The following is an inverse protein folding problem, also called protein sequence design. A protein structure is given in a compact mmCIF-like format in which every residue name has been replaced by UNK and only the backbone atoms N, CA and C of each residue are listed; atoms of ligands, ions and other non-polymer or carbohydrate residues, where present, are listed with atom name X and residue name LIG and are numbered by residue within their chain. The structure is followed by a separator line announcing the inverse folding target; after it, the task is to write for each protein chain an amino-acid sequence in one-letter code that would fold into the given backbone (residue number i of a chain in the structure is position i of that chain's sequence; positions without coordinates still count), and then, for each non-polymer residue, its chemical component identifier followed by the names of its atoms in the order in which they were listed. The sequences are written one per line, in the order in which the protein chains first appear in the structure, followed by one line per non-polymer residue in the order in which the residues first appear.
data_IF_841201216163
#
_entry.id   IF_841201216163
#
_cell.length_a   1.000
_cell.length_b   1.000
_cell.length_c   1.000
_cell.angle_alpha   90.00
_cell.angle_beta   90.00
_cell.angle_gamma   90.00
#
_symmetry.space_group_name_H-M   'P 1'
#
loop_
_entity.id
_entity.type
_entity.pdbx_description
1 polymer ?
#
# COMPACT_ATOMS: atom_id res chain seq x y z
N UNK A 1 -92.52 81.07 2.86
CA UNK A 1 -91.26 80.78 2.92
C UNK A 1 -91.55 80.14 4.26
N UNK A 2 -91.99 78.56 4.82
CA UNK A 2 -91.15 78.34 6.27
C UNK A 2 -89.96 78.16 6.36
N UNK A 3 -89.57 79.21 7.26
CA UNK A 3 -87.66 79.31 7.55
C UNK A 3 -87.90 77.89 8.37
N UNK A 4 -87.17 76.98 7.53
CA UNK A 4 -86.47 75.59 8.25
C UNK A 4 -85.76 76.10 10.02
N UNK A 5 -86.69 75.47 10.93
CA UNK A 5 -85.77 76.06 12.40
C UNK A 5 -84.35 75.92 12.14
N UNK A 6 -83.57 75.62 11.28
CA UNK A 6 -82.16 75.10 11.90
C UNK A 6 -81.28 75.73 11.10
N UNK A 7 -81.93 76.48 10.16
CA UNK A 7 -81.26 77.64 9.29
C UNK A 7 -81.89 79.21 9.70
N UNK A 8 -82.06 79.44 10.78
CA UNK A 8 -83.18 80.65 11.10
C UNK A 8 -81.35 81.62 11.09
N UNK A 9 -80.64 81.74 11.41
CA UNK A 9 -79.58 82.45 11.66
C UNK A 9 -79.19 82.90 10.46
N UNK A 10 -78.79 81.54 9.32
CA UNK A 10 -78.52 81.84 8.22
C UNK A 10 -79.40 82.76 7.41
N UNK A 11 -80.40 82.78 7.52
CA UNK A 11 -82.18 83.52 6.84
C UNK A 11 -81.80 84.96 7.23
N UNK A 12 -81.42 85.20 8.66
CA UNK A 12 -80.98 86.22 9.51
C UNK A 12 -79.96 87.69 8.97
N UNK A 13 -78.93 86.69 8.84
CA UNK A 13 -77.69 86.67 8.01
C UNK A 13 -77.88 87.38 6.54
N UNK A 14 -78.93 86.36 5.57
CA UNK A 14 -78.96 87.11 4.64
C UNK A 14 -79.88 88.03 4.45
N UNK A 15 -80.64 88.48 5.12
CA UNK A 15 -81.65 89.89 5.21
C UNK A 15 -80.70 90.96 5.61
N UNK A 16 -80.07 90.74 6.23
CA UNK A 16 -78.37 91.74 6.69
C UNK A 16 -78.03 91.90 5.68
N UNK A 17 -77.37 91.41 5.22
CA UNK A 17 -76.28 91.37 3.72
C UNK A 17 -77.63 91.94 2.86
N UNK A 18 -78.73 91.74 2.36
CA UNK A 18 -79.34 91.60 0.90
C UNK A 18 -79.49 93.53 1.55
N UNK A 19 -79.80 93.77 2.64
CA UNK A 19 -80.37 95.00 2.60
C UNK A 19 -79.15 96.15 2.99
N UNK A 20 -77.75 95.76 2.82
CA UNK A 20 -76.70 96.21 2.54
C UNK A 20 -75.82 95.96 1.43
N UNK A 21 -76.80 95.83 0.45
CA UNK A 21 -76.40 95.06 -1.17
C UNK A 21 -75.40 94.41 -1.89
N UNK A 22 -75.35 93.43 -0.65
CA UNK A 22 -74.39 91.96 -0.69
C UNK A 22 -75.28 91.05 -1.09
N UNK A 23 -75.01 89.95 -2.08
CA UNK A 23 -75.30 88.99 -2.20
C UNK A 23 -75.08 88.10 -0.79
N UNK A 24 -75.35 86.91 -0.73
CA UNK A 24 -75.41 86.05 0.81
C UNK A 24 -75.57 84.41 -0.13
N UNK A 25 -74.93 83.24 0.27
CA UNK A 25 -75.18 82.38 -0.25
C UNK A 25 -74.98 81.00 1.17
N UNK A 26 -76.07 80.10 1.22
CA UNK A 26 -75.74 79.14 2.33
C UNK A 26 -76.02 77.95 1.88
N UNK A 27 -75.75 76.70 2.27
CA UNK A 27 -75.92 75.37 1.83
C UNK A 27 -76.92 74.84 2.58
N UNK A 28 -78.24 74.54 2.29
CA UNK A 28 -79.46 73.86 2.90
C UNK A 28 -79.58 72.55 2.46
N UNK A 29 -79.96 71.65 3.78
CA UNK A 29 -80.30 70.51 3.38
C UNK A 29 -81.53 70.11 3.51
N UNK A 30 -82.48 69.87 2.32
CA UNK A 30 -84.19 69.53 2.94
C UNK A 30 -84.32 68.57 3.38
N UNK A 31 -84.64 68.30 4.81
CA UNK A 31 -85.20 67.78 5.76
C UNK A 31 -86.18 66.46 5.00
N UNK A 32 -87.09 66.92 4.45
CA UNK A 32 -88.14 65.74 3.44
C UNK A 32 -86.85 64.91 2.64
N UNK A 33 -86.59 65.48 1.71
CA UNK A 33 -85.86 65.15 0.66
C UNK A 33 -84.47 64.27 0.55
N UNK A 34 -84.14 65.11 1.75
CA UNK A 34 -82.11 65.07 1.98
C UNK A 34 -81.78 66.03 1.88
N UNK A 35 -81.95 66.15 0.54
CA UNK A 35 -81.28 66.90 -1.09
C UNK A 35 -80.62 68.49 -0.42
N UNK A 36 -78.89 68.16 -0.75
CA UNK A 36 -78.40 69.29 -0.36
C UNK A 36 -78.66 70.34 -1.24
N UNK A 37 -79.32 71.69 -1.23
CA UNK A 37 -78.95 72.76 -2.38
C UNK A 37 -77.96 73.80 -1.40
N UNK A 38 -77.99 74.83 -2.65
CA UNK A 38 -77.11 76.23 -2.40
C UNK A 38 -78.61 77.31 -2.86
N UNK A 39 -78.86 77.50 -2.08
CA UNK A 39 -79.56 78.67 -1.48
C UNK A 39 -78.49 79.66 -2.03
N UNK A 40 -79.46 81.00 -2.61
CA UNK A 40 -78.36 82.37 -3.07
C UNK A 40 -79.21 83.39 -3.04
N UNK A 41 -78.91 84.57 -2.45
CA UNK A 41 -80.08 85.78 -2.34
C UNK A 41 -79.08 86.66 -2.95
N UNK A 42 -79.92 87.61 -4.25
CA UNK A 42 -79.14 88.40 -4.80
C UNK A 42 -80.10 89.71 -4.30
N UNK A 43 -79.56 91.08 -3.91
CA UNK A 43 -80.65 92.31 -3.46
C UNK A 43 -80.85 92.44 -5.32
N UNK A 44 -81.92 92.90 -5.59
CA UNK A 44 -82.23 93.65 -7.11
C UNK A 44 -83.36 94.79 -6.74
N UNK A 45 -82.53 96.40 -7.27
CA UNK A 45 -83.16 97.06 -7.01
C UNK A 45 -84.51 97.61 -8.77
N UNK A 46 -85.62 97.67 -8.24
CA UNK A 46 -86.78 97.50 -8.94
C UNK A 46 -87.67 98.74 -8.48
N UNK A 47 -87.44 99.76 -9.92
CA UNK A 47 -88.45 101.31 -10.07
C UNK A 47 -87.68 102.19 -9.38
N UNK A 48 -87.81 103.52 -9.74
CA UNK A 48 -87.40 104.67 -9.01
C UNK A 48 -87.60 104.97 -7.49
N UNK A 49 -88.83 104.49 -6.90
CA UNK A 49 -88.77 104.06 -5.66
C UNK A 49 -87.64 103.53 -4.63
N UNK A 50 -86.78 103.02 -4.65
CA UNK A 50 -85.56 102.53 -4.59
C UNK A 50 -85.26 101.27 -3.23
N UNK A 51 -86.52 100.49 -3.79
CA UNK A 51 -86.82 99.44 -3.05
C UNK A 51 -86.27 98.20 -3.30
N UNK A 52 -85.31 97.66 -1.88
CA UNK A 52 -84.86 96.48 -2.50
C UNK A 52 -85.57 95.33 -2.76
N UNK A 53 -86.09 94.31 -3.68
CA UNK A 53 -86.19 93.36 -3.69
C UNK A 53 -85.14 92.48 -3.93
N UNK A 54 -85.64 91.07 -3.30
CA UNK A 54 -84.46 89.64 -3.56
C UNK A 54 -85.02 88.70 -4.43
N UNK A 55 -83.53 88.40 -5.39
CA UNK A 55 -84.19 87.27 -5.96
C UNK A 55 -83.56 86.04 -5.34
N UNK A 56 -84.47 85.24 -4.96
CA UNK A 56 -83.62 83.91 -4.22
C UNK A 56 -83.46 82.91 -4.88
N UNK A 57 -82.72 81.93 -5.35
CA UNK A 57 -81.98 80.66 -6.48
C UNK A 57 -81.95 79.61 -5.13
N UNK A 58 -82.51 78.53 -5.64
CA UNK A 58 -82.48 77.10 -4.78
C UNK A 58 -81.49 76.22 -6.32
N UNK A 59 -80.22 75.91 -6.15
CA UNK A 59 -79.80 75.61 -7.17
C UNK A 59 -79.19 73.85 -6.15
N UNK A 60 -80.06 72.93 -6.26
CA UNK A 60 -79.68 71.87 -5.98
C UNK A 60 -77.82 71.05 -5.75
N UNK A 61 -77.43 71.07 -5.32
CA UNK A 61 -75.84 70.64 -5.24
C UNK A 61 -75.18 69.65 -5.95
N UNK A 62 -76.47 68.35 -6.26
CA UNK A 62 -76.39 67.55 -7.19
C UNK A 62 -76.42 68.20 -8.61
N UNK A 63 -76.73 69.31 -9.32
CA UNK A 63 -77.04 69.84 -9.96
C UNK A 63 -75.24 70.39 -10.85
N UNK A 64 -74.55 71.38 -9.11
CA UNK A 64 -73.62 72.04 -9.73
C UNK A 64 -72.30 70.77 -9.39
N UNK A 65 -72.49 69.50 -9.15
CA UNK A 65 -71.26 68.70 -8.72
C UNK A 65 -71.30 67.49 -9.80
N UNK A 66 -72.48 67.63 -10.35
CA UNK A 66 -72.55 66.41 -11.28
C UNK A 66 -71.25 66.07 -12.41
N UNK A 67 -70.56 67.21 -12.78
CA UNK A 67 -69.31 67.40 -13.46
C UNK A 67 -67.99 66.54 -12.31
N UNK A 68 -67.98 67.14 -11.38
CA UNK A 68 -67.20 66.71 -10.48
C UNK A 68 -67.20 64.92 -10.08
N UNK A 69 -68.13 64.74 -9.56
CA UNK A 69 -69.01 63.62 -9.29
C UNK A 69 -68.28 62.58 -10.26
N UNK A 70 -68.46 62.87 -12.04
CA UNK A 70 -68.05 62.15 -12.82
C UNK A 70 -66.77 62.01 -12.52
N UNK A 71 -65.79 62.96 -12.78
CA UNK A 71 -64.53 63.11 -13.09
C UNK A 71 -63.41 62.53 -11.85
N UNK A 72 -64.36 62.31 -10.41
CA UNK A 72 -63.90 62.06 -9.22
C UNK A 72 -63.99 60.17 -9.57
N UNK A 73 -65.24 59.70 -10.31
CA UNK A 73 -65.48 58.06 -9.93
C UNK A 73 -64.13 57.50 -11.42
N UNK A 74 -64.13 58.77 -12.56
CA UNK A 74 -63.29 58.40 -13.51
C UNK A 74 -61.66 57.77 -13.13
N UNK A 75 -61.59 59.10 -11.95
CA UNK A 75 -59.97 58.92 -11.57
C UNK A 75 -60.01 57.53 -10.99
N UNK A 76 -60.92 57.29 -10.21
CA UNK A 76 -60.92 55.59 -9.23
C UNK A 76 -60.83 54.81 -10.13
N UNK A 77 -61.35 54.66 -10.95
CA UNK A 77 -61.55 53.74 -12.25
C UNK A 77 -59.85 53.58 -12.67
N UNK A 78 -59.73 54.73 -13.10
CA UNK A 78 -57.68 54.52 -13.71
C UNK A 78 -57.00 54.09 -12.96
N UNK A 79 -56.83 54.78 -11.73
CA UNK A 79 -56.18 54.41 -10.65
C UNK A 79 -56.00 52.60 -10.40
N UNK A 80 -57.37 52.28 -10.23
CA UNK A 80 -58.02 51.03 -10.03
C UNK A 80 -57.14 50.02 -11.58
N UNK A 81 -57.37 50.43 -12.61
CA UNK A 81 -57.01 49.93 -13.48
C UNK A 81 -55.46 50.12 -13.93
N UNK A 82 -54.43 51.00 -13.08
CA UNK A 82 -53.18 51.06 -13.06
C UNK A 82 -52.75 50.32 -12.11
N UNK A 83 -53.22 50.11 -10.72
CA UNK A 83 -52.80 49.21 -9.59
C UNK A 83 -52.72 47.80 -10.35
N UNK A 84 -54.00 47.29 -10.76
CA UNK A 84 -54.34 45.83 -11.96
C UNK A 84 -53.45 45.61 -12.84
N UNK A 85 -53.08 46.36 -13.69
CA UNK A 85 -51.86 46.57 -14.72
C UNK A 85 -50.38 46.64 -14.02
N UNK A 86 -50.38 46.76 -12.68
CA UNK A 86 -48.76 46.77 -12.17
C UNK A 86 -48.53 45.51 -11.70
N UNK A 87 -49.97 45.09 -10.90
CA UNK A 87 -49.58 43.60 -10.33
C UNK A 87 -49.65 42.20 -11.36
N UNK A 88 -50.42 42.73 -12.70
CA UNK A 88 -50.26 41.77 -13.68
C UNK A 88 -48.72 41.93 -14.02
N UNK A 89 -47.82 42.91 -14.72
CA UNK A 89 -46.61 42.91 -14.72
C UNK A 89 -45.40 42.28 -13.54
N UNK A 90 -46.40 42.63 -12.51
CA UNK A 90 -45.36 42.11 -11.06
C UNK A 90 -45.23 40.91 -11.52
N UNK A 91 -46.31 39.84 -11.47
CA UNK A 91 -46.85 38.73 -11.40
C UNK A 91 -46.06 37.73 -12.29
N UNK A 92 -45.96 38.54 -14.06
CA UNK A 92 -45.28 38.07 -14.59
C UNK A 92 -43.81 37.96 -14.55
N UNK A 93 -43.57 38.78 -13.99
CA UNK A 93 -41.62 39.31 -14.02
C UNK A 93 -41.29 37.98 -12.97
N UNK A 94 -41.58 37.85 -11.61
CA UNK A 94 -42.29 37.12 -10.62
C UNK A 94 -41.93 35.91 -11.19
N UNK A 95 -42.60 35.36 -12.20
CA UNK A 95 -43.28 34.00 -12.71
C UNK A 95 -41.70 33.61 -13.79
N UNK A 96 -41.22 34.66 -14.54
CA UNK A 96 -39.90 34.37 -15.36
C UNK A 96 -39.13 34.34 -14.86
N UNK A 97 -38.91 35.13 -13.49
CA UNK A 97 -37.44 34.71 -12.50
C UNK A 97 -37.46 33.69 -11.90
N UNK A 98 -38.47 33.19 -11.13
CA UNK A 98 -39.00 32.18 -10.27
C UNK A 98 -39.01 30.89 -10.96
N UNK A 99 -39.33 30.29 -12.32
CA UNK A 99 -39.02 29.58 -13.40
C UNK A 99 -37.55 28.94 -13.05
N UNK A 100 -36.73 29.92 -13.85
CA UNK A 100 -35.41 29.74 -14.33
C UNK A 100 -34.98 29.58 -12.74
N UNK A 101 -35.07 30.42 -11.61
CA UNK A 101 -34.37 29.60 -10.93
C UNK A 101 -34.72 27.98 -10.07
N UNK A 102 -35.95 27.99 -10.59
CA UNK A 102 -36.28 26.10 -10.33
C UNK A 102 -35.70 25.61 -11.00
N UNK A 103 -34.92 25.15 -12.90
CA UNK A 103 -34.50 24.85 -13.10
C UNK A 103 -33.03 24.29 -12.40
N UNK A 104 -32.66 25.43 -11.86
CA UNK A 104 -31.13 25.42 -11.79
C UNK A 104 -31.08 24.90 -10.02
N UNK A 105 -32.35 25.06 -9.49
CA UNK A 105 -32.46 24.20 -8.34
C UNK A 105 -32.73 22.58 -8.39
N UNK A 106 -33.18 22.56 -9.46
CA UNK A 106 -33.80 21.00 -10.34
C UNK A 106 -32.32 20.46 -10.50
N UNK A 107 -31.65 21.12 -11.27
CA UNK A 107 -30.23 20.63 -11.92
C UNK A 107 -29.48 20.40 -10.30
N UNK A 108 -29.02 21.51 -9.71
CA UNK A 108 -28.62 21.17 -8.40
C UNK A 108 -28.85 19.96 -7.45
N UNK A 109 -30.42 19.36 -7.98
CA UNK A 109 -31.01 18.34 -7.09
C UNK A 109 -30.14 16.70 -7.54
N UNK A 110 -30.02 17.25 -9.36
CA UNK A 110 -29.76 15.79 -9.72
C UNK A 110 -28.21 15.45 -9.68
N UNK A 111 -27.21 17.01 -9.63
CA UNK A 111 -26.13 17.18 -9.67
C UNK A 111 -25.33 16.60 -7.96
N UNK A 112 -26.62 16.62 -7.24
CA UNK A 112 -26.38 15.96 -5.28
C UNK A 112 -26.75 14.83 -5.25
N UNK A 113 -27.70 14.56 -6.47
CA UNK A 113 -27.84 12.69 -6.60
C UNK A 113 -26.74 11.92 -7.17
N UNK A 114 -25.73 12.40 -7.80
CA UNK A 114 -24.67 11.86 -8.43
C UNK A 114 -24.88 11.77 -9.93
N UNK A 115 -26.12 12.78 -10.10
CA UNK A 115 -26.42 12.84 -12.10
C UNK A 115 -25.51 13.61 -12.47
N UNK A 116 -24.42 13.45 -12.92
CA UNK A 116 -23.41 14.95 -13.54
C UNK A 116 -23.64 14.99 -14.80
N UNK A 117 -24.56 13.75 -15.95
CA UNK A 117 -24.52 14.19 -17.04
C UNK A 117 -25.41 15.28 -17.71
N UNK A 118 -25.92 16.01 -16.96
CA UNK A 118 -27.22 17.18 -17.12
C UNK A 118 -26.40 18.22 -17.82
N UNK A 119 -26.34 19.31 -18.31
CA UNK A 119 -26.76 20.76 -18.49
C UNK A 119 -27.39 21.34 -18.40
N UNK A 120 -27.28 23.09 -18.01
CA UNK A 120 -28.45 23.97 -17.83
C UNK A 120 -27.81 25.16 -19.16
N UNK A 121 -29.12 25.21 -19.65
CA UNK A 121 -29.10 26.05 -20.73
C UNK A 121 -28.89 27.45 -20.36
N UNK A 122 -27.65 28.20 -20.74
CA UNK A 122 -26.95 29.61 -20.29
C UNK A 122 -27.49 30.90 -21.08
N UNK A 123 -29.06 31.18 -21.16
CA UNK A 123 -29.43 32.67 -21.94
C UNK A 123 -29.34 33.04 -21.37
N UNK A 124 -28.56 34.68 -21.78
CA UNK A 124 -28.88 35.51 -20.77
C UNK A 124 -27.37 36.60 -20.04
N UNK A 125 -27.43 37.43 -19.76
CA UNK A 125 -26.29 37.89 -18.91
C UNK A 125 -26.71 38.58 -17.44
N UNK A 126 -27.93 38.32 -16.99
CA UNK A 126 -28.24 38.30 -15.33
C UNK A 126 -27.69 37.73 -14.52
N UNK A 127 -27.95 37.40 -13.41
CA UNK A 127 -27.52 37.17 -12.53
C UNK A 127 -27.88 35.57 -12.16
N UNK A 128 -29.06 34.73 -12.30
CA UNK A 128 -29.47 33.40 -12.87
C UNK A 128 -28.80 32.84 -13.63
N UNK A 129 -28.06 33.70 -15.09
CA UNK A 129 -27.54 32.93 -16.20
C UNK A 129 -25.49 32.71 -15.59
N UNK A 130 -25.77 33.82 -15.20
CA UNK A 130 -24.07 33.48 -14.15
C UNK A 130 -24.33 32.52 -13.19
N UNK A 131 -24.91 32.37 -12.72
CA UNK A 131 -25.42 31.05 -11.43
C UNK A 131 -25.54 29.52 -12.25
N UNK A 132 -26.01 29.90 -13.35
CA UNK A 132 -26.46 28.43 -14.11
C UNK A 132 -24.55 28.20 -15.04
N UNK A 133 -23.97 29.01 -15.05
CA UNK A 133 -22.54 29.30 -15.78
C UNK A 133 -21.54 28.68 -14.60
N UNK A 134 -21.66 29.01 -13.59
CA UNK A 134 -20.72 28.61 -12.44
C UNK A 134 -20.95 27.30 -12.36
N UNK A 135 -22.70 27.05 -12.36
CA UNK A 135 -22.75 25.27 -11.63
C UNK A 135 -22.37 24.40 -13.11
N UNK A 136 -22.57 25.06 -14.45
CA UNK A 136 -21.94 24.02 -15.12
C UNK A 136 -20.50 23.73 -15.06
N UNK A 137 -19.72 24.65 -14.70
CA UNK A 137 -18.14 24.63 -14.55
C UNK A 137 -17.70 23.62 -13.38
N UNK A 138 -18.45 23.40 -12.48
CA UNK A 138 -18.49 22.95 -10.90
C UNK A 138 -18.83 21.24 -11.64
N UNK A 139 -19.64 21.00 -12.04
CA UNK A 139 -20.51 20.32 -12.61
C UNK A 139 -19.26 19.29 -13.77
N UNK A 140 -18.93 20.02 -14.43
CA UNK A 140 -17.53 19.93 -15.51
C UNK A 140 -16.04 19.27 -14.52
N UNK A 141 -15.73 20.30 -13.36
CA UNK A 141 -14.80 19.72 -12.44
C UNK A 141 -14.87 18.83 -11.63
N UNK A 142 -16.43 18.00 -11.13
CA UNK A 142 -16.37 17.24 -10.94
C UNK A 142 -16.59 15.56 -11.40
N UNK A 143 -16.81 16.09 -13.15
CA UNK A 143 -16.93 14.78 -14.13
C UNK A 143 -15.46 14.55 -14.30
N UNK A 144 -14.31 15.85 -14.07
CA UNK A 144 -13.33 15.54 -14.28
C UNK A 144 -12.29 14.53 -12.99
N UNK A 145 -12.67 15.07 -12.27
CA UNK A 145 -12.20 14.32 -11.00
C UNK A 145 -13.00 13.44 -10.47
N UNK A 146 -13.93 12.69 -11.25
CA UNK A 146 -14.25 11.19 -10.83
C UNK A 146 -14.15 10.61 -11.91
N UNK A 147 -13.48 10.62 -13.69
CA UNK A 147 -12.69 10.24 -14.58
C UNK A 147 -11.61 10.03 -14.10
N UNK A 148 -10.99 11.11 -13.51
CA UNK A 148 -9.36 10.49 -12.78
C UNK A 148 -9.61 9.16 -11.91
N UNK A 149 -10.70 9.25 -10.96
CA UNK A 149 -10.85 8.36 -10.06
C UNK A 149 -11.23 6.94 -10.34
N UNK A 150 -11.64 6.90 -11.06
CA UNK A 150 -12.25 5.80 -12.28
C UNK A 150 -10.97 5.27 -13.28
N UNK A 151 -10.38 6.12 -13.60
CA UNK A 151 -9.08 5.55 -14.09
C UNK A 151 -7.82 5.17 -13.22
N UNK A 152 -7.65 5.63 -11.82
CA UNK A 152 -6.43 5.54 -11.11
C UNK A 152 -7.42 3.87 -10.54
N UNK A 153 -8.63 4.12 -10.25
CA UNK A 153 -9.06 2.68 -9.36
C UNK A 153 -9.03 1.68 -10.74
N UNK A 154 -9.38 1.53 -11.82
CA UNK A 154 -8.60 0.29 -12.90
C UNK A 154 -7.19 0.49 -12.63
N UNK A 155 -6.41 1.41 -12.51
CA UNK A 155 -4.73 1.12 -12.54
C UNK A 155 -4.96 0.05 -11.38
N UNK A 156 -5.18 0.71 -10.23
CA UNK A 156 -5.16 -0.07 -8.55
C UNK A 156 -5.15 -1.29 -9.20
N UNK A 157 -7.01 -1.88 -9.71
CA UNK A 157 -7.10 -3.35 -10.07
C UNK A 157 -6.31 -4.17 -11.01
N UNK A 158 -5.75 -3.48 -11.63
CA UNK A 158 -4.44 -4.04 -12.78
C UNK A 158 -3.26 -4.26 -11.89
N UNK A 159 -3.11 -3.35 -11.26
CA UNK A 159 -1.95 -3.89 -10.12
C UNK A 159 -2.26 -5.00 -9.17
N UNK A 160 -3.20 -4.87 -8.71
CA UNK A 160 -3.55 -5.79 -7.95
C UNK A 160 -3.96 -7.32 -8.69
N UNK A 161 -4.22 -7.32 -9.84
CA UNK A 161 -3.93 -8.77 -10.63
C UNK A 161 -2.63 -9.06 -10.51
N UNK A 162 -1.30 -8.12 -10.79
CA UNK A 162 0.18 -8.43 -11.23
C UNK A 162 0.51 -9.03 -9.60
N UNK A 163 0.09 -8.22 -8.79
CA UNK A 163 0.65 -8.53 -7.51
C UNK A 163 0.46 -10.01 -7.25
N UNK A 164 -0.78 -10.18 -7.56
CA UNK A 164 -1.63 -11.71 -6.93
C UNK A 164 -1.02 -12.46 -8.05
N UNK A 165 -0.54 -12.15 -9.44
CA UNK A 165 0.06 -13.51 -9.79
C UNK A 165 1.92 -13.40 -9.29
N UNK A 166 2.38 -12.30 -9.28
CA UNK A 166 3.84 -12.23 -8.61
C UNK A 166 3.91 -12.54 -7.07
N UNK A 167 2.86 -12.94 -6.35
CA UNK A 167 2.84 -13.39 -5.13
C UNK A 167 2.60 -15.14 -5.41
N UNK A 168 1.58 -15.56 -6.21
CA UNK A 168 1.60 -16.90 -6.42
C UNK A 168 2.78 -17.33 -6.69
N UNK A 169 3.96 -16.55 -7.71
CA UNK A 169 4.93 -17.11 -8.42
C UNK A 169 6.36 -17.07 -7.22
N UNK A 170 6.18 -16.19 -6.44
CA UNK A 170 6.54 -16.38 -5.15
C UNK A 170 6.47 -17.72 -4.15
N UNK A 171 5.39 -17.84 -4.27
CA UNK A 171 4.69 -19.35 -3.05
C UNK A 171 5.60 -20.33 -3.85
N UNK A 172 5.23 -20.33 -5.14
CA UNK A 172 5.96 -21.57 -5.87
C UNK A 172 7.44 -21.93 -5.67
N UNK A 173 8.17 -20.60 -6.07
CA UNK A 173 9.41 -20.81 -5.49
C UNK A 173 10.26 -20.75 -4.77
N UNK A 174 8.95 -20.31 -3.38
CA UNK A 174 9.82 -20.85 -2.34
C UNK A 174 9.57 -21.99 -1.70
N UNK A 175 8.34 -22.52 -2.35
CA UNK A 175 8.25 -24.10 -2.57
C UNK A 175 9.51 -24.92 -2.55
N UNK A 176 9.72 -24.81 -4.03
CA UNK A 176 10.89 -25.02 -4.90
C UNK A 176 12.19 -25.21 -4.07
N UNK A 177 12.33 -23.69 -3.89
CA UNK A 177 13.13 -23.24 -2.40
C UNK A 177 13.74 -24.42 -1.15
N UNK A 178 12.56 -24.73 -0.83
CA UNK A 178 12.03 -25.63 0.29
C UNK A 178 12.52 -26.92 0.17
N UNK A 179 12.06 -27.62 -0.98
CA UNK A 179 12.30 -28.61 -1.52
C UNK A 179 13.93 -28.76 -1.98
N UNK A 180 14.54 -27.79 -1.99
CA UNK A 180 15.50 -27.80 -2.88
C UNK A 180 16.81 -27.62 -1.41
N UNK A 181 16.41 -27.41 -0.45
CA UNK A 181 17.02 -27.00 0.71
C UNK A 181 17.23 -28.38 1.59
N UNK A 182 15.78 -29.49 1.34
CA UNK A 182 15.35 -30.61 1.85
C UNK A 182 16.63 -31.33 1.22
N UNK A 183 16.54 -31.53 -0.33
CA UNK A 183 18.23 -32.17 -0.66
C UNK A 183 19.53 -31.90 -0.13
N UNK A 184 19.61 -30.64 -0.18
CA UNK A 184 20.76 -30.11 0.40
C UNK A 184 21.30 -30.66 1.50
N UNK A 185 20.21 -30.70 2.58
CA UNK A 185 20.04 -31.32 4.22
C UNK A 185 20.34 -32.75 4.21
N UNK A 186 19.87 -33.37 3.27
CA UNK A 186 19.80 -34.89 3.09
C UNK A 186 21.47 -35.54 2.49
N UNK A 187 22.26 -34.45 1.77
CA UNK A 187 22.99 -34.65 1.05
C UNK A 187 24.25 -34.09 2.86
N UNK A 188 23.62 -33.47 3.24
CA UNK A 188 25.01 -33.04 4.33
C UNK A 188 24.73 -34.14 5.76
N UNK A 189 23.90 -34.90 5.37
CA UNK A 189 23.57 -36.46 6.56
C UNK A 189 24.58 -37.49 5.82
N UNK A 190 24.23 -37.52 4.58
CA UNK A 190 25.09 -38.32 3.73
C UNK A 190 26.52 -38.63 4.20
N UNK A 191 26.73 -36.71 3.70
CA UNK A 191 28.51 -36.36 3.93
C UNK A 191 29.04 -36.47 5.47
N UNK A 192 28.03 -36.76 6.42
CA UNK A 192 28.52 -36.70 7.87
C UNK A 192 28.57 -38.28 8.22
N UNK A 193 27.63 -39.08 7.81
CA UNK A 193 27.84 -40.36 7.71
C UNK A 193 29.40 -41.25 7.22
N UNK A 194 29.76 -40.22 5.94
CA UNK A 194 30.77 -40.72 5.00
C UNK A 194 32.08 -40.20 6.26
N UNK A 195 31.86 -38.94 6.82
CA UNK A 195 32.87 -38.46 7.61
C UNK A 195 33.21 -39.49 8.63
N UNK A 196 32.18 -39.96 9.49
CA UNK A 196 31.96 -40.95 10.78
C UNK A 196 32.60 -42.56 10.15
N UNK A 197 32.22 -42.75 8.73
CA UNK A 197 32.92 -44.29 8.25
C UNK A 197 34.28 -43.83 7.96
N UNK A 198 35.09 -42.53 7.56
CA UNK A 198 36.29 -42.38 7.46
C UNK A 198 37.00 -42.51 8.69
N UNK A 199 36.62 -41.81 9.41
CA UNK A 199 37.32 -41.61 10.99
C UNK A 199 37.45 -42.92 11.30
N UNK A 200 36.38 -44.10 11.48
CA UNK A 200 36.55 -45.53 12.06
C UNK A 200 37.56 -46.32 11.24
N UNK A 201 37.74 -46.33 9.70
CA UNK A 201 38.55 -46.32 8.58
C UNK A 201 40.12 -46.17 9.25
N UNK A 202 40.24 -44.66 9.72
CA UNK A 202 41.41 -44.06 9.92
C UNK A 202 41.64 -44.76 11.28
N UNK A 203 40.89 -45.17 12.46
CA UNK A 203 41.12 -45.82 13.56
C UNK A 203 41.26 -47.55 13.63
N UNK A 204 40.93 -47.98 12.48
CA UNK A 204 41.11 -49.57 11.83
C UNK A 204 42.54 -49.95 11.30
N UNK A 205 43.21 -48.56 10.75
CA UNK A 205 44.40 -48.30 10.14
C UNK A 205 45.46 -48.16 11.09
N UNK A 206 45.17 -47.34 12.14
CA UNK A 206 45.88 -46.96 13.46
C UNK A 206 46.14 -48.39 13.87
N UNK A 207 44.88 -49.15 14.28
CA UNK A 207 44.77 -50.42 14.89
C UNK A 207 45.67 -51.39 14.13
N UNK A 208 45.72 -51.35 12.73
CA UNK A 208 46.36 -52.57 12.17
C UNK A 208 47.88 -52.05 11.77
N UNK A 209 48.44 -50.86 11.96
CA UNK A 209 49.45 -50.12 11.80
C UNK A 209 50.20 -50.87 13.42
N UNK A 210 49.88 -50.41 14.74
CA UNK A 210 50.26 -50.80 15.54
C UNK A 210 50.35 -52.89 15.86
N UNK A 211 49.56 -53.09 15.65
CA UNK A 211 49.79 -54.96 15.24
C UNK A 211 50.97 -55.33 14.44
N UNK A 212 50.87 -54.63 13.44
CA UNK A 212 52.51 -54.40 12.86
C UNK A 212 53.69 -54.47 13.19
N UNK A 213 53.67 -53.14 14.28
CA UNK A 213 54.85 -52.64 14.62
C UNK A 213 55.20 -53.76 15.78
N UNK A 214 53.99 -54.54 15.86
CA UNK A 214 54.10 -55.42 17.44
C UNK A 214 55.21 -56.67 17.08
N UNK A 215 54.05 -57.42 15.77
CA UNK A 215 54.73 -58.04 14.93
C UNK A 215 56.27 -58.15 14.48
N UNK A 216 56.73 -57.15 13.86
CA UNK A 216 57.34 -56.52 13.54
C UNK A 216 58.89 -56.50 14.52
N UNK A 217 58.65 -55.50 15.90
CA UNK A 217 59.28 -56.14 17.16
C UNK A 217 59.66 -57.55 17.76
N UNK A 218 58.82 -58.38 17.28
CA UNK A 218 59.03 -59.35 17.53
C UNK A 218 59.67 -60.20 16.60
N UNK A 219 59.39 -60.23 15.51
CA UNK A 219 60.52 -60.82 14.41
C UNK A 219 62.00 -60.51 14.35
N UNK A 220 62.22 -58.98 15.16
CA UNK A 220 63.09 -58.39 15.25
C UNK A 220 63.79 -59.31 16.46
N UNK A 221 63.49 -59.16 17.07
CA UNK A 221 63.50 -60.42 18.63
C UNK A 221 64.05 -61.89 18.23
N UNK A 222 63.32 -62.66 17.56
CA UNK A 222 63.62 -63.87 17.24
C UNK A 222 64.73 -63.76 15.81
N UNK A 223 64.97 -62.82 15.39
CA UNK A 223 66.19 -62.83 14.63
C UNK A 223 67.49 -62.20 15.10
N UNK A 224 67.58 -61.96 16.19
CA UNK A 224 68.75 -61.44 17.00
C UNK A 224 68.23 -62.66 18.15
N UNK A 225 68.05 -63.61 18.19
CA UNK A 225 68.26 -64.80 19.00
C UNK A 225 68.75 -65.69 18.25
N UNK A 226 68.21 -65.81 16.57
CA UNK A 226 69.07 -66.96 15.75
C UNK A 226 70.30 -66.30 15.43
N UNK A 227 70.66 -64.67 15.44
CA UNK A 227 72.12 -64.76 15.18
C UNK A 227 73.07 -64.92 16.48
N UNK A 228 72.45 -64.50 17.39
CA UNK A 228 72.83 -64.48 18.97
C UNK A 228 73.13 -66.66 18.93
N UNK A 229 72.66 -66.99 18.49
CA UNK A 229 72.61 -68.84 18.70
C UNK A 229 73.73 -69.13 17.23
N UNK A 230 73.67 -68.11 16.35
CA UNK A 230 74.76 -68.17 15.07
C UNK A 230 76.01 -67.97 15.57
N UNK A 231 76.36 -66.94 16.35
CA UNK A 231 77.75 -66.53 16.93
C UNK A 231 78.44 -67.17 17.77
N UNK A 232 77.47 -68.47 18.64
CA UNK A 232 78.20 -69.54 19.55
C UNK A 232 78.30 -70.60 18.66
N UNK A 233 77.21 -71.32 17.52
CA UNK A 233 77.99 -71.87 16.69
C UNK A 233 79.28 -71.24 15.96
N UNK A 234 79.43 -70.57 15.38
CA UNK A 234 80.46 -70.37 14.83
C UNK A 234 81.67 -70.27 15.81
N UNK A 235 81.50 -69.64 17.10
CA UNK A 235 82.49 -70.02 17.88
C UNK A 235 83.01 -71.25 18.82
N UNK A 236 82.05 -72.19 18.65
CA UNK A 236 82.09 -73.88 19.08
C UNK A 236 83.05 -74.47 17.49
N UNK A 237 82.55 -73.67 16.13
CA UNK A 237 83.28 -74.51 15.47
C UNK A 237 84.65 -73.65 15.09
N UNK A 238 85.02 -72.68 15.55
CA UNK A 238 86.65 -72.11 15.41
C UNK A 238 87.13 -73.29 16.07
N UNK A 239 86.46 -73.71 17.86
CA UNK A 239 87.52 -74.67 18.42
C UNK A 239 87.27 -75.65 17.88
N UNK A 240 86.60 -76.50 17.12
CA UNK A 240 86.67 -77.54 16.05
C UNK A 240 87.53 -77.62 15.16
N UNK A 241 88.02 -76.35 14.28
CA UNK A 241 88.78 -75.88 13.35
C UNK A 241 90.41 -76.47 14.41
N UNK A 242 90.29 -75.49 15.67
CA UNK A 242 91.45 -75.79 16.37
C UNK A 242 92.18 -76.93 16.62
N UNK A 243 91.51 -77.99 17.04
CA UNK A 243 91.56 -79.29 17.56
C UNK A 243 91.61 -79.79 16.17
N UNK A 244 91.13 -79.70 15.26
CA UNK A 244 91.60 -80.38 13.76
C UNK A 244 92.81 -80.05 13.34
N UNK A 245 93.04 -78.57 13.80
CA UNK A 245 94.72 -78.43 13.49
C UNK A 245 95.37 -79.26 14.70
N UNK A 246 94.97 -79.05 15.52
CA UNK A 246 96.28 -79.86 16.71
C UNK A 246 96.24 -81.57 16.17
N UNK A 247 95.24 -81.76 15.73
CA UNK A 247 94.86 -83.27 15.40
C UNK A 247 95.88 -83.47 14.43
N UNK A 248 95.81 -83.02 13.27
CA UNK A 248 96.67 -83.06 11.90
C UNK A 248 98.21 -82.70 12.32
N UNK A 249 98.78 -81.65 13.55
CA UNK A 249 100.13 -81.78 13.59
C UNK A 249 100.34 -83.35 14.38
N UNK A 250 99.66 -83.40 15.39
CA UNK A 250 99.60 -84.72 16.14
C UNK A 250 100.15 -85.95 15.36
N UNK A 251 99.12 -86.07 14.27
CA UNK A 251 99.13 -87.12 12.74
C UNK A 251 100.56 -87.05 12.51
N UNK A 252 100.75 -85.66 12.07
CA UNK A 252 101.60 -85.26 11.05
C UNK A 252 102.95 -86.24 12.06
N UNK A 253 102.62 -85.42 13.50
CA UNK A 253 104.15 -86.28 14.63
C UNK A 253 104.28 -88.03 14.50
N UNK A 254 103.16 -88.21 14.68
CA UNK A 254 103.00 -89.57 14.70
C UNK A 254 103.56 -90.66 13.19
N UNK A 255 103.32 -89.95 12.05
CA UNK A 255 103.41 -90.66 10.81
C UNK A 255 105.08 -90.28 10.77
N UNK A 256 105.81 -89.14 10.94
CA UNK A 256 107.12 -89.26 10.95
C UNK A 256 107.90 -90.20 11.98
N UNK A 257 107.52 -90.24 13.25
CA UNK A 257 107.95 -91.47 14.22
C UNK A 257 107.85 -92.95 13.77
N UNK A 258 106.12 -93.35 13.25
CA UNK A 258 106.01 -94.62 12.64
C UNK A 258 106.76 -95.06 11.43
N UNK A 259 107.54 -93.64 10.20
CA UNK A 259 108.40 -94.10 9.12
C UNK A 259 109.56 -94.08 9.96
N UNK A 260 110.19 -93.43 11.18
CA UNK A 260 111.26 -93.97 11.81
C UNK A 260 111.34 -95.34 12.44
N UNK A 261 110.38 -95.74 13.10
CA UNK A 261 110.42 -97.03 13.42
C UNK A 261 110.75 -98.28 12.68
N UNK A 262 110.48 -97.77 11.01
CA UNK A 262 110.86 -98.84 10.13
C UNK A 262 109.71 -99.49 9.71
N UNK A 263 110.17 -101.23 9.86
CA UNK A 263 109.30 -101.87 9.14
C UNK A 263 108.30 -102.49 10.42
N UNK A 264 108.49 -101.83 11.43
CA UNK A 264 107.49 -102.21 12.45
C UNK A 264 106.17 -100.87 12.80
N UNK A 265 106.54 -99.86 12.34
CA UNK A 265 105.97 -98.74 11.82
C UNK A 265 104.90 -98.81 10.96
N UNK A 266 104.81 -99.56 9.72
CA UNK A 266 104.22 -99.63 8.68
C UNK A 266 102.57 -99.53 8.52
N UNK A 267 101.96 -100.34 9.63
CA UNK A 267 100.79 -100.13 9.78
C UNK A 267 100.47 -99.09 10.65
N UNK A 268 100.77 -98.25 11.31
CA UNK A 268 101.19 -96.99 12.13
C UNK A 268 101.10 -95.63 11.21
N UNK A 269 101.92 -96.13 10.41
CA UNK A 269 101.86 -94.62 9.30
C UNK A 269 100.88 -94.57 8.49
N UNK A 270 100.07 -95.28 7.88
CA UNK A 270 98.72 -95.71 7.23
C UNK A 270 97.50 -94.69 8.28
N UNK A 271 97.80 -95.73 9.28
CA UNK A 271 96.79 -94.83 10.26
C UNK A 271 96.80 -93.57 9.97
N UNK A 272 98.17 -92.98 10.43
CA UNK A 272 98.50 -91.85 10.99
C UNK A 272 97.84 -90.78 10.25
N UNK A 273 98.40 -91.04 8.33
CA UNK A 273 98.20 -90.99 7.01
C UNK A 273 96.45 -90.53 7.18
N UNK A 274 95.77 -91.43 7.41
CA UNK A 274 94.38 -91.55 7.38
C UNK A 274 93.55 -90.20 8.34
N UNK A 275 94.63 -90.48 9.55
CA UNK A 275 94.10 -89.24 10.78
C UNK A 275 94.42 -88.34 10.36
N UNK A 276 95.51 -87.74 9.81
CA UNK A 276 95.95 -86.28 9.03
C UNK A 276 95.02 -86.01 7.74
N UNK A 277 94.30 -87.04 6.89
CA UNK A 277 93.80 -86.61 6.12
C UNK A 277 92.40 -86.33 6.52
N UNK A 278 91.57 -87.02 7.27
CA UNK A 278 90.56 -86.31 8.39
C UNK A 278 90.54 -85.16 8.96
N UNK A 279 91.44 -84.90 9.98
CA UNK A 279 92.07 -83.35 10.66
C UNK A 279 91.32 -82.30 9.30
N UNK A 280 92.69 -82.40 7.99
CA UNK A 280 92.66 -81.63 6.89
C UNK A 280 91.49 -81.46 6.26
N UNK A 281 90.75 -82.54 6.32
CA UNK A 281 88.83 -82.55 5.69
C UNK A 281 87.99 -81.97 6.81
N UNK A 282 88.39 -81.60 7.84
CA UNK A 282 87.74 -81.33 9.39
C UNK A 282 87.88 -79.78 9.64
N UNK A 283 88.72 -79.38 9.33
CA UNK A 283 89.36 -78.35 8.98
C UNK A 283 88.46 -77.35 8.12
N UNK A 284 89.14 -77.84 6.70
CA UNK A 284 88.10 -77.00 5.47
C UNK A 284 86.47 -77.68 5.74
N UNK A 285 86.05 -78.37 6.51
CA UNK A 285 84.69 -78.39 6.60
C UNK A 285 84.12 -77.12 7.50
N UNK A 286 84.87 -77.29 9.08
CA UNK A 286 85.24 -76.05 9.71
C UNK A 286 85.34 -74.87 9.46
N UNK A 287 86.38 -74.20 8.20
CA UNK A 287 86.03 -73.33 7.77
C UNK A 287 85.37 -72.74 7.16
N UNK A 288 84.15 -73.50 6.04
CA UNK A 288 83.54 -73.03 5.71
C UNK A 288 82.34 -72.58 5.93
N UNK A 289 81.96 -73.55 7.23
CA UNK A 289 80.80 -73.52 8.21
C UNK A 289 81.08 -71.74 8.88
N UNK A 290 82.35 -71.79 9.33
CA UNK A 290 82.46 -70.18 9.95
C UNK A 290 82.47 -69.07 9.16
N UNK A 291 82.93 -69.24 7.65
CA UNK A 291 82.32 -68.27 6.66
C UNK A 291 81.14 -67.96 6.56
N UNK A 292 80.22 -69.01 6.52
CA UNK A 292 78.51 -68.98 6.42
C UNK A 292 78.09 -68.28 7.49
N UNK A 293 78.53 -68.50 8.89
CA UNK A 293 78.14 -68.10 10.07
C UNK A 293 78.38 -66.86 9.98
N UNK A 294 79.61 -65.88 9.62
CA UNK A 294 79.82 -64.92 9.98
C UNK A 294 79.43 -64.02 8.81
N UNK A 295 78.66 -64.39 7.91
CA UNK A 295 78.37 -63.31 7.00
C UNK A 295 76.88 -62.92 7.34
#
# INVERSE_FOLDING_TARGET
MEVYSDYKKEFETAIDKINSLQSYSFEVKNPETGERSYLSFAPVIIGRDNRVWTIATQTPLSVITHESDRLFIITIFVGIIGIVFLVVIIYFFLNLVTKKLMDVIDYSKKVSAGDLTQKIETEGKNEVSILASSMNRMVDKLRMIVSEISSASEQITSAGKELTQYSEGVSSSSSEQAASSEEVMASVEEMTANILNNKSNAQKTEEIAEKALVSVKNGSQSANKALEAMKVIAEKIGFISEIAHQTNILALNAAVEAARAGQFGKGFTVVANEVKKLAERSQESARQINELSSS
#
